data_IF_831404701974
#
_entry.id   IF_831404701974
#
_cell.length_a   1.000
_cell.length_b   1.000
_cell.length_c   1.000
_cell.angle_alpha   90.00
_cell.angle_beta   90.00
_cell.angle_gamma   90.00
#
_symmetry.space_group_name_H-M   'P 1'
#
loop_
_entity.id
_entity.type
_entity.pdbx_description
1 polymer ?
#
# COMPACT_ATOMS: atom_id res chain seq x y z
N UNK A 1 -29.62 8.19 -1.01
CA UNK A 1 -28.73 6.86 -1.98
C UNK A 1 -29.67 6.08 -2.32
N UNK A 2 -30.18 5.34 -3.86
CA UNK A 2 -30.99 4.33 -3.75
C UNK A 2 -30.70 3.36 -4.35
N UNK A 3 -30.63 2.58 -3.69
CA UNK A 3 -29.41 0.90 -3.79
C UNK A 3 -30.29 0.66 -5.00
N UNK A 4 -30.38 0.84 -6.59
CA UNK A 4 -30.91 0.53 -7.61
C UNK A 4 -30.76 -1.35 -7.58
N UNK A 5 -32.29 -1.78 -7.47
CA UNK A 5 -31.71 -3.13 -7.41
C UNK A 5 -31.51 -3.84 -8.86
N UNK A 6 -30.13 -4.60 -8.65
CA UNK A 6 -29.84 -4.70 -10.27
C UNK A 6 -30.72 -6.15 -10.52
N UNK A 7 -31.63 -5.53 -11.88
CA UNK A 7 -32.37 -6.68 -12.70
C UNK A 7 -32.27 -7.98 -12.71
N UNK A 8 -32.79 -8.86 -12.34
CA UNK A 8 -32.61 -10.22 -12.30
C UNK A 8 -33.26 -11.27 -13.37
N UNK A 9 -32.56 -12.17 -14.05
CA UNK A 9 -33.32 -12.62 -15.68
C UNK A 9 -33.09 -14.26 -15.20
N UNK A 10 -34.64 -14.64 -14.94
CA UNK A 10 -34.14 -16.12 -14.50
C UNK A 10 -33.62 -17.09 -15.60
N UNK A 11 -33.09 -17.90 -15.40
CA UNK A 11 -31.85 -18.45 -16.17
C UNK A 11 -30.76 -17.98 -16.97
N UNK A 12 -30.55 -16.57 -16.61
CA UNK A 12 -29.11 -16.32 -17.30
C UNK A 12 -28.56 -15.59 -15.49
N UNK A 13 -27.36 -15.96 -15.11
CA UNK A 13 -26.81 -15.03 -13.83
C UNK A 13 -26.02 -14.66 -13.90
N UNK A 14 -26.32 -13.51 -13.29
CA UNK A 14 -26.02 -11.60 -13.21
C UNK A 14 -24.47 -11.71 -13.95
N UNK A 15 -23.79 -12.64 -13.32
CA UNK A 15 -22.04 -12.45 -13.66
C UNK A 15 -21.53 -12.75 -15.01
N UNK A 16 -22.88 -13.90 -15.82
CA UNK A 16 -22.88 -14.22 -17.05
C UNK A 16 -23.42 -12.86 -17.65
N UNK A 17 -24.26 -12.29 -17.55
CA UNK A 17 -24.30 -10.70 -18.06
C UNK A 17 -23.59 -9.52 -18.09
N UNK A 18 -22.89 -9.66 -17.27
CA UNK A 18 -21.71 -8.46 -16.86
C UNK A 18 -20.65 -8.77 -17.74
N UNK A 19 -20.16 -10.76 -17.64
CA UNK A 19 -19.40 -10.76 -18.73
C UNK A 19 -19.67 -10.67 -20.74
N UNK A 20 -20.90 -11.03 -20.71
CA UNK A 20 -21.28 -10.55 -22.03
C UNK A 20 -21.17 -9.15 -22.54
N UNK A 21 -21.77 -8.27 -21.68
CA UNK A 21 -21.40 -7.23 -21.61
C UNK A 21 -20.11 -6.50 -22.03
N UNK A 22 -18.96 -7.35 -20.93
CA UNK A 22 -17.80 -6.54 -21.03
C UNK A 22 -17.09 -7.41 -22.82
N UNK A 23 -17.55 -8.52 -23.26
CA UNK A 23 -17.15 -9.03 -24.50
C UNK A 23 -16.56 -10.05 -24.36
N UNK A 24 -16.38 -10.75 -22.84
CA UNK A 24 -14.96 -11.63 -22.45
C UNK A 24 -16.05 -13.32 -22.13
N UNK A 25 -16.96 -13.34 -23.08
CA UNK A 25 -17.52 -15.05 -23.10
C UNK A 25 -17.22 -15.23 -24.18
N UNK A 26 -16.77 -16.88 -24.25
CA UNK A 26 -17.10 -17.55 -25.42
C UNK A 26 -17.92 -17.66 -26.28
N UNK A 27 -17.90 -18.50 -26.85
CA UNK A 27 -18.70 -18.20 -28.07
C UNK A 27 -20.35 -19.01 -27.87
N UNK A 28 -20.16 -20.20 -27.14
CA UNK A 28 -20.93 -20.62 -26.74
C UNK A 28 -22.21 -20.24 -25.24
N UNK A 29 -21.01 -19.82 -24.80
CA UNK A 29 -21.50 -18.92 -23.32
C UNK A 29 -22.32 -17.85 -23.95
N UNK A 30 -22.09 -17.27 -25.02
CA UNK A 30 -22.80 -15.22 -25.83
C UNK A 30 -23.97 -16.13 -26.30
N UNK A 31 -23.86 -17.19 -26.95
CA UNK A 31 -25.25 -18.12 -27.52
C UNK A 31 -26.34 -18.52 -26.54
N UNK A 32 -26.09 -19.02 -25.96
CA UNK A 32 -26.99 -19.08 -24.51
C UNK A 32 -27.56 -17.77 -23.40
N UNK A 33 -26.99 -17.03 -23.81
CA UNK A 33 -27.40 -15.36 -23.73
C UNK A 33 -28.77 -14.77 -24.42
N UNK A 34 -27.92 -15.13 -25.39
CA UNK A 34 -28.97 -14.61 -27.25
C UNK A 34 -29.76 -15.28 -26.89
N UNK A 35 -29.89 -16.23 -26.84
CA UNK A 35 -30.82 -17.17 -27.47
C UNK A 35 -32.09 -17.22 -25.87
N UNK A 36 -31.15 -16.70 -24.05
CA UNK A 36 -32.26 -16.18 -23.77
C UNK A 36 -32.71 -14.89 -23.66
N UNK A 37 -32.08 -14.09 -24.70
CA UNK A 37 -32.68 -12.45 -24.81
C UNK A 37 -33.60 -12.93 -25.75
N UNK A 38 -33.95 -14.07 -26.59
CA UNK A 38 -34.93 -14.23 -27.35
C UNK A 38 -35.91 -14.64 -27.17
N UNK A 39 -36.36 -15.21 -26.16
CA UNK A 39 -37.39 -15.78 -24.98
C UNK A 39 -37.63 -14.88 -24.38
N UNK A 40 -36.41 -14.01 -23.36
CA UNK A 40 -37.35 -12.73 -22.60
C UNK A 40 -37.14 -11.56 -23.49
N UNK A 41 -38.02 -10.94 -23.46
CA UNK A 41 -38.28 -9.20 -23.99
C UNK A 41 -37.64 -8.53 -23.06
N UNK A 42 -37.43 -8.29 -22.01
CA UNK A 42 -37.03 -7.85 -20.92
C UNK A 42 -35.52 -7.81 -20.98
N UNK A 43 -34.91 -9.04 -20.62
CA UNK A 43 -33.66 -9.26 -20.88
C UNK A 43 -33.20 -8.84 -22.02
N UNK A 44 -34.01 -8.78 -23.48
CA UNK A 44 -33.47 -7.96 -24.53
C UNK A 44 -33.94 -6.44 -24.63
N UNK A 45 -34.49 -6.02 -23.81
CA UNK A 45 -34.64 -4.49 -23.40
C UNK A 45 -33.33 -3.87 -22.89
N UNK A 46 -32.95 -5.11 -21.74
CA UNK A 46 -32.23 -4.47 -20.69
C UNK A 46 -30.59 -4.69 -21.40
N UNK A 47 -30.03 -5.59 -22.37
CA UNK A 47 -28.95 -5.43 -23.37
C UNK A 47 -28.89 -4.29 -23.84
N UNK A 48 -30.07 -4.03 -24.49
CA UNK A 48 -30.07 -3.16 -25.51
C UNK A 48 -29.44 -1.73 -25.06
N UNK A 49 -30.21 -1.21 -23.65
CA UNK A 49 -30.12 0.02 -22.87
C UNK A 49 -28.66 -0.01 -22.64
N UNK A 50 -27.70 -1.42 -22.14
CA UNK A 50 -26.63 -1.37 -21.33
C UNK A 50 -25.31 -1.36 -22.79
N UNK A 51 -25.70 -1.67 -24.37
CA UNK A 51 -25.15 -1.37 -25.16
C UNK A 51 -24.97 -0.10 -25.13
N UNK A 52 -26.18 0.66 -25.63
CA UNK A 52 -26.50 2.15 -25.71
C UNK A 52 -25.50 2.80 -24.90
N UNK A 53 -25.58 2.42 -23.83
CA UNK A 53 -24.96 3.15 -22.89
C UNK A 53 -23.27 3.13 -23.15
N UNK A 54 -23.02 1.71 -23.26
CA UNK A 54 -21.32 1.49 -23.61
C UNK A 54 -21.18 2.05 -24.55
N UNK A 55 -21.83 2.28 -25.70
CA UNK A 55 -21.60 3.03 -27.10
C UNK A 55 -21.59 4.21 -26.75
N UNK A 56 -22.86 5.22 -25.85
CA UNK A 56 -22.53 6.23 -25.88
C UNK A 56 -20.97 6.90 -24.74
N UNK A 57 -20.82 5.98 -24.23
CA UNK A 57 -19.57 6.04 -22.76
C UNK A 57 -18.58 6.57 -23.91
N UNK A 58 -18.22 5.61 -25.04
CA UNK A 58 -17.00 5.71 -25.87
C UNK A 58 -16.83 7.14 -26.40
N UNK A 59 -18.11 7.16 -27.30
CA UNK A 59 -17.99 9.05 -27.63
C UNK A 59 -17.27 9.93 -26.64
N UNK A 60 -17.94 9.75 -25.81
CA UNK A 60 -17.77 11.00 -24.75
C UNK A 60 -16.38 10.31 -23.81
N UNK A 61 -16.02 9.85 -23.92
CA UNK A 61 -14.76 9.97 -23.21
C UNK A 61 -13.86 8.28 -24.20
N UNK A 62 -12.85 9.59 -24.75
CA UNK A 62 -12.22 8.36 -26.15
C UNK A 62 -11.15 8.02 -25.56
N UNK A 63 -10.90 6.76 -24.92
CA UNK A 63 -10.13 6.07 -25.08
C UNK A 63 -8.61 6.01 -25.56
N UNK A 64 -8.35 6.62 -25.86
CA UNK A 64 -7.44 6.93 -27.50
C UNK A 64 -6.31 7.17 -27.01
N UNK A 65 -5.83 8.26 -26.00
CA UNK A 65 -4.89 8.30 -25.47
C UNK A 65 -4.18 7.35 -24.51
N UNK A 66 -4.99 6.27 -24.38
CA UNK A 66 -4.81 5.33 -23.03
C UNK A 66 -4.43 4.03 -23.77
N UNK A 67 -4.80 4.28 -24.64
CA UNK A 67 -4.78 3.07 -26.12
C UNK A 67 -3.66 2.81 -26.68
N UNK A 68 -3.12 4.29 -27.33
CA UNK A 68 -1.33 4.25 -27.74
C UNK A 68 -0.77 4.57 -26.97
N UNK A 69 -1.07 4.62 -25.57
CA UNK A 69 -0.08 4.43 -24.77
C UNK A 69 0.69 2.67 -24.32
N UNK A 70 -0.85 1.84 -24.38
CA UNK A 70 -0.70 0.74 -24.55
C UNK A 70 -0.03 -0.07 -25.72
N UNK A 71 -0.16 0.14 -26.68
CA UNK A 71 0.30 -0.04 -28.79
C UNK A 71 1.50 0.65 -28.91
N UNK A 72 1.50 1.76 -28.28
CA UNK A 72 3.12 2.02 -28.55
C UNK A 72 4.47 1.01 -27.77
N UNK A 73 4.63 0.34 -28.79
CA UNK A 73 5.34 -0.94 -28.93
C UNK A 73 7.16 -0.06 -28.30
N UNK A 74 7.30 -1.43 -27.00
CA UNK A 74 8.78 0.07 -26.46
C UNK A 74 9.65 -0.31 -27.48
N UNK A 75 10.13 0.57 -28.01
CA UNK A 75 11.18 0.43 -28.90
C UNK A 75 12.54 -0.65 -27.94
N UNK A 76 13.17 -1.29 -28.84
CA UNK A 76 13.66 -2.66 -28.32
C UNK A 76 15.40 -1.35 -28.33
N UNK A 77 15.68 -0.81 -27.11
CA UNK A 77 17.09 -0.16 -26.40
C UNK A 77 18.17 -1.01 -26.98
N UNK A 78 18.07 -2.06 -27.19
CA UNK A 78 18.93 -3.23 -26.58
C UNK A 78 19.50 -3.98 -28.01
N UNK A 79 19.23 -3.00 -29.56
CA UNK A 79 19.47 -3.55 -30.72
C UNK A 79 21.05 -2.39 -31.00
N UNK A 80 20.94 -1.75 -30.54
CA UNK A 80 22.30 -0.21 -30.30
C UNK A 80 23.07 -0.49 -29.88
N UNK A 81 23.15 -1.35 -28.60
CA UNK A 81 24.13 -1.89 -27.57
C UNK A 81 25.20 -3.31 -27.71
N UNK A 82 24.41 -4.17 -29.10
CA UNK A 82 25.49 -4.93 -29.73
C UNK A 82 26.77 -4.29 -30.50
N UNK A 83 26.71 -2.94 -30.93
CA UNK A 83 27.92 -3.01 -31.69
C UNK A 83 29.23 -1.98 -30.78
N UNK A 84 29.15 -2.13 -29.43
CA UNK A 84 30.11 -0.85 -28.74
C UNK A 84 30.82 -2.25 -27.62
N UNK A 85 31.71 -2.97 -28.11
CA UNK A 85 32.96 -3.26 -27.87
C UNK A 85 33.26 -4.08 -26.40
N UNK A 86 33.53 -5.68 -26.67
CA UNK A 86 33.83 -6.32 -25.77
C UNK A 86 34.48 -6.00 -24.48
N UNK A 87 34.72 -4.75 -24.60
CA UNK A 87 35.34 -3.50 -23.49
C UNK A 87 35.05 -3.53 -22.33
N UNK A 88 33.29 -2.68 -22.84
CA UNK A 88 32.15 -2.64 -21.01
C UNK A 88 32.19 -4.26 -20.99
N UNK A 89 32.35 -5.21 -21.47
CA UNK A 89 31.96 -6.58 -20.71
C UNK A 89 32.69 -6.71 -19.55
N UNK A 90 33.78 -6.97 -19.94
CA UNK A 90 34.91 -6.93 -18.99
C UNK A 90 34.70 -6.06 -17.82
N UNK A 91 34.46 -4.41 -18.10
CA UNK A 91 34.26 -3.21 -17.34
C UNK A 91 33.49 -4.27 -16.10
N UNK A 92 31.76 -4.34 -16.87
CA UNK A 92 30.88 -4.84 -16.08
C UNK A 92 31.47 -5.84 -15.31
N UNK A 93 31.38 -7.32 -15.62
CA UNK A 93 31.99 -8.86 -14.88
C UNK A 93 32.61 -7.88 -13.25
N UNK A 94 34.17 -7.09 -13.89
CA UNK A 94 34.28 -6.13 -12.58
C UNK A 94 33.56 -5.77 -11.80
N UNK A 95 33.10 -4.95 -12.11
CA UNK A 95 31.52 -3.93 -11.35
C UNK A 95 30.64 -4.67 -10.64
N UNK A 96 30.02 -6.02 -11.74
CA UNK A 96 29.33 -6.41 -10.82
C UNK A 96 29.72 -7.51 -10.19
N UNK A 97 31.14 -8.03 -10.04
CA UNK A 97 31.53 -8.77 -8.75
C UNK A 97 31.81 -8.20 -7.45
N UNK A 98 32.51 -6.39 -7.59
CA UNK A 98 33.16 -5.48 -6.63
C UNK A 98 31.47 -4.65 -5.81
N UNK A 99 30.69 -4.50 -7.02
CA UNK A 99 29.64 -3.71 -6.48
C UNK A 99 28.25 -4.33 -5.52
N UNK A 100 28.29 -5.65 -5.49
CA UNK A 100 27.21 -6.44 -4.29
C UNK A 100 28.16 -6.56 -2.84
N UNK A 101 29.20 -6.47 -3.07
CA UNK A 101 30.09 -6.17 -1.49
C UNK A 101 30.65 -5.06 -1.18
N UNK A 102 29.80 -4.04 -1.60
CA UNK A 102 29.83 -2.40 -1.36
C UNK A 102 28.58 -2.05 -1.13
N UNK A 103 27.45 -2.27 -2.05
CA UNK A 103 26.19 -2.00 -1.92
C UNK A 103 25.18 -3.00 -0.93
N UNK A 104 25.53 -3.21 0.20
CA UNK A 104 24.02 -4.16 0.72
C UNK A 104 22.93 -3.50 0.41
N UNK A 105 22.16 -4.50 -0.87
CA UNK A 105 20.92 -4.14 -1.16
C UNK A 105 20.25 -4.42 0.24
N UNK A 106 19.38 -2.70 0.37
CA UNK A 106 18.64 -2.34 1.24
C UNK A 106 17.20 -3.04 0.40
N UNK A 107 16.78 -4.28 0.99
CA UNK A 107 15.74 -4.98 0.28
C UNK A 107 14.28 -3.88 0.38
N UNK A 108 14.36 -3.45 -0.72
CA UNK A 108 13.22 -2.55 -1.27
C UNK A 108 12.59 -3.64 -2.35
N UNK A 109 11.78 -4.79 -1.61
CA UNK A 109 10.57 -5.52 -2.26
C UNK A 109 9.91 -6.18 -1.73
N UNK A 110 9.36 -5.59 -0.68
CA UNK A 110 8.00 -6.20 0.43
C UNK A 110 7.31 -7.05 -0.47
N UNK A 111 7.23 -8.16 -0.80
CA UNK A 111 5.89 -8.82 -0.63
C UNK A 111 4.71 -8.25 -0.57
N UNK A 112 3.68 -7.17 -1.36
CA UNK A 112 2.66 -6.88 -0.64
C UNK A 112 1.79 -7.94 -0.80
N UNK A 113 1.68 -9.06 0.78
CA UNK A 113 0.82 -9.50 0.80
C UNK A 113 -0.63 -8.66 0.79
N UNK A 114 -1.59 -9.14 0.10
CA UNK A 114 -3.36 -8.48 0.23
C UNK A 114 -3.68 -8.98 1.84
N UNK A 115 -3.48 -8.29 3.13
CA UNK A 115 -3.68 -9.24 4.71
C UNK A 115 -2.96 -8.14 5.11
N UNK A 116 -1.82 -7.53 4.99
CA UNK A 116 -0.94 -7.09 6.40
C UNK A 116 -1.03 -5.66 6.49
N UNK A 117 -0.32 -5.27 7.77
CA UNK A 117 -0.38 -4.35 8.54
C UNK A 117 0.31 -3.42 7.87
N UNK A 118 -0.60 -2.07 7.36
CA UNK A 118 0.69 -1.10 6.34
C UNK A 118 0.69 0.37 7.26
N UNK A 119 1.97 0.72 7.90
CA UNK A 119 1.83 2.31 8.22
C UNK A 119 2.60 2.98 7.22
N UNK A 120 2.23 4.43 6.74
CA UNK A 120 2.41 5.15 6.00
C UNK A 120 2.64 6.79 6.87
N UNK A 121 3.75 7.18 6.59
CA UNK A 121 3.92 8.77 7.55
C UNK A 121 3.68 9.46 6.47
N UNK A 122 2.61 10.68 6.47
CA UNK A 122 2.12 11.69 6.02
C UNK A 122 2.63 13.10 6.56
N UNK A 123 3.45 13.81 6.01
CA UNK A 123 4.44 14.54 6.04
C UNK A 123 3.87 15.94 5.54
N UNK A 124 3.54 17.55 6.54
CA UNK A 124 3.61 18.42 5.99
C UNK A 124 4.72 19.53 5.96
N UNK A 125 5.01 20.16 5.23
CA UNK A 125 6.24 20.79 4.89
C UNK A 125 5.42 22.23 4.13
N UNK A 126 5.12 23.35 5.12
CA UNK A 126 4.63 24.54 4.86
C UNK A 126 2.97 24.33 4.53
N UNK A 127 2.67 24.46 3.25
CA UNK A 127 1.28 24.15 2.56
C UNK A 127 1.40 22.95 1.50
N UNK A 128 2.49 22.24 1.27
CA UNK A 128 2.75 20.93 0.98
C UNK A 128 2.62 19.56 1.66
N UNK A 129 1.55 18.80 1.43
CA UNK A 129 1.48 17.56 2.54
C UNK A 129 1.74 16.37 1.20
N UNK A 130 2.42 15.56 2.05
CA UNK A 130 3.65 14.07 0.89
C UNK A 130 3.33 13.37 2.16
N UNK A 131 3.57 11.85 1.64
CA UNK A 131 3.89 10.43 1.83
C UNK A 131 5.58 10.69 2.22
N UNK A 132 6.05 10.59 3.09
CA UNK A 132 7.39 9.95 3.11
C UNK A 132 7.81 8.66 2.57
N UNK A 133 8.51 8.47 1.48
CA UNK A 133 9.04 7.14 1.00
C UNK A 133 10.72 7.55 0.99
N UNK A 134 11.08 6.10 0.27
CA UNK A 134 12.55 5.80 0.14
C UNK A 134 13.39 7.56 -0.15
N UNK A 135 14.33 7.86 0.33
CA UNK A 135 15.00 8.76 -0.01
C UNK A 135 14.36 9.85 0.46
N UNK A 136 13.11 10.24 1.17
CA UNK A 136 12.60 11.64 1.69
C UNK A 136 13.21 12.15 3.01
N UNK A 137 13.99 12.80 3.14
CA UNK A 137 14.54 13.56 4.25
C UNK A 137 13.77 14.66 4.91
N UNK A 138 13.30 14.29 6.04
CA UNK A 138 12.90 15.21 7.10
C UNK A 138 13.50 16.20 7.26
N UNK A 139 12.75 17.83 7.82
CA UNK A 139 13.27 18.46 8.06
C UNK A 139 13.45 18.87 9.63
N UNK A 140 13.62 19.77 10.38
CA UNK A 140 12.72 20.20 11.66
C UNK A 140 11.89 21.29 11.17
N UNK A 141 10.50 20.97 12.07
CA UNK A 141 9.43 21.50 12.03
C UNK A 141 8.34 20.92 10.95
N UNK A 142 9.11 20.06 10.09
CA UNK A 142 8.28 18.86 9.49
C UNK A 142 7.11 18.27 10.64
N UNK A 143 5.71 18.70 9.92
CA UNK A 143 4.59 17.86 10.70
C UNK A 143 4.01 16.35 10.63
N UNK A 144 4.48 15.65 11.17
CA UNK A 144 4.64 14.42 10.74
C UNK A 144 2.79 13.47 11.64
N UNK A 145 2.14 12.92 10.50
CA UNK A 145 1.20 12.38 10.90
C UNK A 145 0.89 10.80 10.57
N UNK A 146 0.65 9.80 11.50
CA UNK A 146 0.78 8.11 11.18
C UNK A 146 -0.87 8.23 10.05
N UNK A 147 -0.72 7.44 9.51
CA UNK A 147 -1.70 6.93 9.19
C UNK A 147 -1.48 4.98 8.71
N UNK A 148 -2.79 4.27 9.17
CA UNK A 148 -2.30 2.80 9.78
C UNK A 148 -3.51 2.33 8.75
N UNK A 149 -3.16 1.13 8.13
CA UNK A 149 -4.32 0.04 7.21
C UNK A 149 -4.34 -1.37 7.56
N UNK A 150 -5.40 -1.95 7.63
CA UNK A 150 -5.39 -3.13 8.60
C UNK A 150 -7.05 -3.54 8.07
N UNK A 151 -6.67 -4.74 7.65
CA UNK A 151 -8.24 -5.21 6.98
C UNK A 151 -9.23 -6.06 7.89
N UNK A 152 -8.45 -6.37 8.82
CA UNK A 152 -8.77 -7.06 10.54
C UNK A 152 -9.14 -5.35 11.19
N UNK A 153 -8.46 -4.68 11.69
CA UNK A 153 -8.25 -3.65 12.81
C UNK A 153 -7.63 -4.29 13.87
N UNK A 154 -7.64 -3.74 14.98
CA UNK A 154 -7.08 -4.24 16.39
C UNK A 154 -6.93 -3.30 17.65
N UNK A 155 -6.57 -3.74 18.58
CA UNK A 155 -5.93 -2.91 19.55
C UNK A 155 -4.51 -2.43 19.03
N UNK A 156 -4.32 -0.96 18.75
CA UNK A 156 -3.18 -0.39 18.52
C UNK A 156 -2.21 0.30 19.08
N UNK A 157 -1.07 0.20 19.16
CA UNK A 157 0.01 1.08 19.98
C UNK A 157 0.98 2.09 18.65
N UNK A 158 1.24 3.02 18.76
CA UNK A 158 2.39 3.64 18.31
C UNK A 158 3.27 3.82 18.84
N UNK A 159 4.65 3.92 18.83
CA UNK A 159 5.79 4.24 19.88
C UNK A 159 6.84 4.97 18.87
N UNK A 160 7.55 6.22 18.95
CA UNK A 160 8.77 6.61 18.89
C UNK A 160 9.96 5.73 19.50
N UNK A 161 10.74 5.84 18.82
CA UNK A 161 12.16 4.75 19.13
C UNK A 161 13.28 6.17 18.80
N UNK A 162 14.09 6.59 19.35
CA UNK A 162 15.19 6.97 19.30
C UNK A 162 16.48 6.33 18.98
N UNK A 163 17.57 6.84 18.03
CA UNK A 163 18.75 5.61 18.07
C UNK A 163 19.40 5.80 19.34
N UNK A 164 19.46 7.23 20.23
CA UNK A 164 20.09 6.34 21.84
C UNK A 164 18.87 5.47 22.24
N UNK A 165 18.31 4.76 21.99
CA UNK A 165 17.32 3.48 22.63
C UNK A 165 15.84 4.32 23.59
N UNK A 166 15.73 5.58 23.57
CA UNK A 166 14.77 6.28 24.45
C UNK A 166 13.42 5.88 23.28
N UNK A 167 12.58 5.11 24.40
CA UNK A 167 10.79 4.47 23.72
C UNK A 167 9.99 6.09 24.55
N UNK A 168 9.19 6.25 23.47
CA UNK A 168 8.45 7.42 23.76
C UNK A 168 6.71 6.80 23.37
N UNK A 169 5.79 6.80 24.12
CA UNK A 169 4.64 6.33 23.86
C UNK A 169 4.04 7.07 23.12
N UNK A 170 3.21 6.70 21.62
CA UNK A 170 2.59 8.56 20.90
C UNK A 170 1.43 8.05 20.99
N UNK A 171 0.61 6.33 20.87
CA UNK A 171 -0.89 6.13 20.92
C UNK A 171 -1.10 5.21 21.54
N UNK A 172 -2.30 4.94 22.22
CA UNK A 172 -2.56 3.16 22.73
C UNK A 172 -1.99 2.97 24.18
N UNK A 173 -1.55 4.30 25.05
CA UNK A 173 -1.34 4.51 26.15
C UNK A 173 -2.32 5.23 26.94
N UNK A 174 -2.57 4.91 28.47
CA UNK A 174 -2.64 5.61 29.47
C UNK A 174 -2.40 7.38 28.82
N UNK A 175 -1.25 7.32 29.33
CA UNK A 175 -0.71 9.17 28.92
C UNK A 175 -0.94 9.69 27.85
N UNK A 176 -1.08 8.90 26.59
CA UNK A 176 -1.64 9.38 25.12
C UNK A 176 -3.24 9.36 25.15
N UNK A 177 -4.43 8.92 26.02
CA UNK A 177 -5.26 8.77 26.39
C UNK A 177 -5.89 7.49 26.03
N UNK A 178 -5.50 6.23 26.81
CA UNK A 178 -5.65 5.12 26.70
C UNK A 178 -5.64 3.80 25.55
N UNK A 179 -6.07 3.22 25.53
CA UNK A 179 -6.18 2.34 24.88
C UNK A 179 -6.85 2.45 23.45
N UNK A 180 -6.09 2.38 21.91
CA UNK A 180 -6.55 2.54 20.66
C UNK A 180 -6.98 1.50 20.21
N UNK A 181 -8.50 1.19 19.59
CA UNK A 181 -9.01 0.24 19.16
C UNK A 181 -9.29 1.11 17.62
N UNK A 182 -8.71 0.13 16.75
CA UNK A 182 -9.03 0.39 15.64
C UNK A 182 -9.90 -0.16 14.58
N UNK A 183 -10.97 -0.16 13.96
CA UNK A 183 -11.67 -0.90 12.88
C UNK A 183 -11.09 -1.16 11.84
N UNK A 184 -11.68 -2.41 10.90
CA UNK A 184 -11.08 -3.07 9.61
C UNK A 184 -10.93 -1.51 8.61
N UNK A 185 -9.72 -1.06 7.82
CA UNK A 185 -9.61 -0.17 6.73
C UNK A 185 -8.88 0.73 7.18
N UNK A 186 -8.23 2.01 6.78
CA UNK A 186 -7.51 2.92 6.61
C UNK A 186 -8.04 3.94 8.04
N UNK A 187 -7.05 4.14 8.09
CA UNK A 187 -6.93 5.32 10.12
C UNK A 187 -5.82 6.40 9.32
N UNK A 188 -6.19 7.86 9.78
CA UNK A 188 -5.14 8.49 9.93
C UNK A 188 -5.36 8.95 11.52
N UNK A 189 -4.55 8.95 12.00
CA UNK A 189 -4.36 8.83 13.60
C UNK A 189 -4.55 10.02 14.05
N UNK A 190 -5.17 10.44 15.39
CA UNK A 190 -5.22 11.95 15.41
C UNK A 190 -4.26 12.07 16.10
N UNK A 191 -3.83 13.83 16.16
CA UNK A 191 -2.71 14.39 16.36
C UNK A 191 -1.64 14.70 15.00
N UNK A 192 -0.53 15.44 15.68
CA UNK A 192 0.76 15.42 14.25
C UNK A 192 1.97 15.89 15.72
N UNK A 193 2.93 14.88 15.06
CA UNK A 193 4.60 14.92 15.60
C UNK A 193 5.49 16.02 15.04
N UNK A 194 5.58 17.02 15.17
CA UNK A 194 6.50 18.19 14.80
C UNK A 194 8.27 17.68 15.09
N UNK A 195 8.50 17.56 13.93
CA UNK A 195 10.11 16.91 14.16
C UNK A 195 10.91 18.23 14.75
N UNK A 196 11.61 17.90 16.16
CA UNK A 196 12.49 18.88 16.51
C UNK A 196 13.86 19.23 15.53
N UNK A 197 14.86 19.76 16.06
CA UNK A 197 16.33 19.91 15.14
C UNK A 197 17.48 18.77 15.87
N UNK A 198 16.80 17.78 16.84
CA UNK A 198 17.70 17.11 17.49
C UNK A 198 18.63 16.31 16.38
N UNK A 199 19.99 15.93 16.05
CA UNK A 199 20.22 15.22 15.02
C UNK A 199 20.21 13.51 15.12
N UNK A 200 19.25 13.43 16.02
CA UNK A 200 18.98 11.78 16.18
C UNK A 200 18.34 11.34 15.39
N UNK A 201 18.89 10.04 15.03
CA UNK A 201 17.76 9.26 14.13
C UNK A 201 16.33 8.77 14.90
N UNK A 202 15.21 8.67 14.14
CA UNK A 202 14.23 8.53 15.21
C UNK A 202 13.47 7.14 14.12
N UNK A 203 12.64 6.59 14.82
CA UNK A 203 12.00 5.64 14.45
C UNK A 203 10.89 5.45 14.38
N UNK A 204 9.47 5.15 14.04
CA UNK A 204 7.95 5.39 14.40
C UNK A 204 7.73 3.57 13.92
N UNK A 205 7.65 2.92 15.47
CA UNK A 205 7.18 1.55 15.66
C UNK A 205 5.42 1.34 15.45
N UNK A 206 5.03 0.81 14.92
CA UNK A 206 3.70 0.77 15.11
C UNK A 206 3.10 -0.75 15.15
N UNK A 207 2.59 -1.20 16.34
CA UNK A 207 1.85 -2.72 16.55
C UNK A 207 0.87 -2.94 16.45
N UNK A 208 -0.12 -4.01 16.68
CA UNK A 208 -1.13 -4.04 15.84
C UNK A 208 -1.84 -5.70 16.74
N UNK A 209 -2.20 -5.72 18.18
CA UNK A 209 -2.68 -7.07 18.55
C UNK A 209 -3.96 -7.30 17.82
N UNK A 210 -4.36 -8.22 17.15
CA UNK A 210 -5.59 -8.64 16.39
C UNK A 210 -6.69 -8.95 16.82
N UNK A 211 -6.91 -9.18 18.57
CA UNK A 211 -7.92 -9.25 19.14
C UNK A 211 -7.79 -8.58 20.89
N UNK A 212 -8.41 -7.21 20.58
CA UNK A 212 -8.10 -6.70 21.71
C UNK A 212 -8.29 -7.35 23.33
N UNK A 213 -8.74 -8.56 23.44
CA UNK A 213 -8.86 -9.40 24.57
C UNK A 213 -7.93 -9.68 25.23
N UNK A 214 -6.89 -10.43 24.03
CA UNK A 214 -5.64 -10.77 24.00
C UNK A 214 -4.48 -9.89 23.83
N UNK A 215 -4.39 -8.63 23.34
CA UNK A 215 -3.77 -7.78 23.68
C UNK A 215 -2.59 -7.33 24.84
N UNK A 216 -1.54 -7.44 24.14
CA UNK A 216 -0.57 -6.89 25.72
C UNK A 216 -0.91 -5.97 26.06
N UNK A 217 -0.08 -5.47 27.45
CA UNK A 217 -0.35 -4.56 27.98
C UNK A 217 0.70 -3.44 27.29
N UNK A 218 -0.24 -2.02 27.66
CA UNK A 218 0.72 -1.01 26.86
C UNK A 218 2.35 -1.08 27.64
N UNK A 219 2.24 -0.87 29.10
CA UNK A 219 3.55 -1.46 29.70
C UNK A 219 4.99 -2.99 29.18
N UNK A 220 3.91 -3.60 28.50
CA UNK A 220 4.75 -4.67 27.93
C UNK A 220 4.90 -4.67 26.45
N UNK A 221 4.01 -3.90 25.87
CA UNK A 221 4.52 -3.49 24.70
C UNK A 221 5.86 -2.52 24.47
N UNK A 222 5.70 -1.26 25.82
CA UNK A 222 6.74 -0.88 25.85
C UNK A 222 7.91 -1.58 26.47
N UNK A 223 8.00 -2.27 27.07
CA UNK A 223 9.21 -2.85 27.76
C UNK A 223 9.59 -3.93 26.41
N UNK A 224 9.15 -4.58 25.80
CA UNK A 224 9.76 -4.85 25.08
C UNK A 224 10.32 -4.15 23.73
N UNK A 225 9.86 -3.04 23.06
CA UNK A 225 10.90 -2.36 22.13
C UNK A 225 12.19 -2.07 23.07
N UNK A 226 11.99 -1.28 24.13
CA UNK A 226 13.01 -1.08 25.13
C UNK A 226 14.35 -2.23 25.56
N UNK A 227 13.79 -3.38 25.56
CA UNK A 227 14.90 -4.39 25.07
C UNK A 227 15.03 -5.12 23.67
N UNK A 228 14.49 -4.55 22.76
CA UNK A 228 14.90 -4.99 21.13
C UNK A 228 15.85 -3.99 21.59
N UNK A 229 15.44 -2.34 21.78
CA UNK A 229 16.85 -1.42 21.23
C UNK A 229 17.47 -1.26 21.74
N UNK A 230 18.39 -2.36 22.83
CA UNK A 230 19.18 -2.48 23.55
C UNK A 230 20.08 -3.57 22.80
N UNK A 231 19.45 -4.37 22.38
CA UNK A 231 20.18 -5.81 21.23
C UNK A 231 20.61 -5.77 20.24
N UNK A 232 20.29 -4.39 19.48
CA UNK A 232 20.22 -4.89 18.31
C UNK A 232 20.64 -2.98 17.76
N UNK A 233 20.98 -3.18 16.75
CA UNK A 233 21.44 -1.99 15.67
C UNK A 233 20.08 -1.06 15.33
N UNK A 234 20.25 0.02 15.44
CA UNK A 234 19.27 1.15 14.95
C UNK A 234 19.01 0.77 13.48
N UNK A 235 17.61 0.71 12.95
CA UNK A 235 16.62 0.83 13.78
C UNK A 235 16.32 -1.26 14.56
N UNK A 236 15.95 -1.29 15.45
CA UNK A 236 15.96 -3.08 15.92
C UNK A 236 15.16 -3.50 14.97
N UNK A 237 15.17 -4.36 14.45
CA UNK A 237 13.78 -5.99 13.96
C UNK A 237 14.24 -6.68 15.14
N UNK A 238 13.03 -5.94 15.62
CA UNK A 238 12.40 -6.68 16.98
C UNK A 238 11.44 -8.02 16.50
N UNK A 239 11.85 -9.29 16.84
CA UNK A 239 10.59 -10.55 17.14
C UNK A 239 9.56 -9.95 17.62
N UNK A 240 8.58 -9.76 16.90
CA UNK A 240 7.06 -9.84 17.31
C UNK A 240 6.52 -10.42 18.93
N UNK A 241 5.72 -9.93 19.37
CA UNK A 241 5.03 -10.21 20.84
C UNK A 241 3.87 -11.20 20.42
N UNK A 242 3.66 -12.26 20.89
CA UNK A 242 3.07 -13.04 20.78
C UNK A 242 1.20 -12.64 20.20
N UNK A 243 0.62 -13.04 19.00
CA UNK A 243 -0.56 -12.45 18.61
C UNK A 243 -0.05 -11.01 18.44
N UNK A 244 0.53 -10.58 17.87
CA UNK A 244 1.07 -8.97 17.63
C UNK A 244 1.72 -8.75 16.15
N UNK A 245 1.23 -7.96 15.25
CA UNK A 245 1.95 -7.65 13.72
C UNK A 245 2.75 -6.49 14.63
N UNK A 246 3.62 -6.12 13.92
CA UNK A 246 4.60 -4.57 13.64
C UNK A 246 4.82 -4.37 12.61
N UNK A 247 5.07 -3.24 12.32
CA UNK A 247 6.08 -1.90 10.86
C UNK A 247 6.87 -1.18 11.99
N UNK A 248 7.95 -0.88 11.27
CA UNK A 248 8.77 0.02 11.59
C UNK A 248 9.53 1.19 10.57
N UNK A 249 9.25 2.16 10.66
CA UNK A 249 9.46 3.31 9.85
C UNK A 249 10.85 4.26 10.05
N UNK A 250 11.47 4.49 9.90
CA UNK A 250 12.78 5.40 10.10
C UNK A 250 12.22 6.31 9.54
N UNK A 251 12.70 7.54 10.35
CA UNK A 251 12.25 8.81 10.27
C UNK A 251 13.79 9.57 9.56
N UNK A 252 14.04 9.70 8.49
CA UNK A 252 15.89 10.22 8.29
C UNK A 252 15.59 11.61 8.23
N UNK A 253 15.88 12.19 9.41
CA UNK A 253 16.20 14.11 9.09
C UNK A 253 18.13 14.29 8.52
N UNK A 254 17.32 15.45 7.81
CA UNK A 254 18.51 16.23 7.32
C UNK A 254 19.52 16.70 8.83
N UNK A 255 20.77 15.84 9.00
CA UNK A 255 21.58 16.46 9.67
C UNK A 255 22.03 17.98 9.39
N UNK A 256 22.05 18.65 10.55
CA UNK A 256 22.46 20.08 10.38
C UNK A 256 24.17 20.22 9.89
#
# INVERSE_FOLDING_TARGET
MNSTSIPRFPGVPDLLLERYLCDELSQEEARHVEEAARVSPALAAHLRERQAEKAAFSVARPFGPVRARLEASRPSRWRGLWRWSPSLLVLGVVLAAVLPRLVTPEAVEKVRVRGGLTARVLVKRGDAVFEQGPGVVLRPGDRVRVEVEDVNGGALYVLALSEHGRVTPLQGFEATGGALSMGPGRWVLPGSLELDAAPEQEALVVVLASDPRSAPSPEAVQRWLEHAARETAFPPSPTPLPGTRHTVHVLPKELP
#
